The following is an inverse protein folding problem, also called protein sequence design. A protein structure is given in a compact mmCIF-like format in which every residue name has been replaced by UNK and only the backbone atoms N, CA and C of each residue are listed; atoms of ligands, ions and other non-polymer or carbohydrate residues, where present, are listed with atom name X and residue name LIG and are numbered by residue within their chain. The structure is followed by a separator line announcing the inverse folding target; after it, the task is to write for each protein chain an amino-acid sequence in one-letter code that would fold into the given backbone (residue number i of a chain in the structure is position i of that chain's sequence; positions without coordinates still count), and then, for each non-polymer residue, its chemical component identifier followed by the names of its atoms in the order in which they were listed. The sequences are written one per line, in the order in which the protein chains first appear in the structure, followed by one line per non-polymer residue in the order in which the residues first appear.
data_IF_127738814062
#
_entry.id   IF_127738814062
#
_cell.length_a   1.000
_cell.length_b   1.000
_cell.length_c   1.000
_cell.angle_alpha   90.00
_cell.angle_beta   90.00
_cell.angle_gamma   90.00
#
_symmetry.space_group_name_H-M   'P 1'
#
loop_
_entity.id
_entity.type
_entity.pdbx_description
1 polymer ?
#
# COMPACT_ATOMS: atom_id res chain seq x y z
N UNK A 1 1.10 2.49 0.55
CA UNK A 1 2.35 2.55 0.08
C UNK A 1 2.87 1.12 0.27
N UNK A 2 3.30 0.05 -0.55
CA UNK A 2 3.84 -1.14 0.17
C UNK A 2 5.21 -1.47 0.06
N UNK A 3 5.99 -1.20 0.91
CA UNK A 3 7.74 -1.11 0.79
C UNK A 3 7.82 -2.56 0.11
N UNK A 4 7.90 -2.42 -1.14
CA UNK A 4 8.18 -3.46 -2.12
C UNK A 4 9.91 -3.27 -3.20
N UNK A 5 10.59 -4.11 -3.46
CA UNK A 5 11.37 -3.94 -4.16
C UNK A 5 11.43 -2.47 -5.55
N UNK A 6 10.03 -2.76 -6.18
CA UNK A 6 9.40 -2.01 -7.49
C UNK A 6 8.73 -0.57 -6.77
N UNK A 7 8.35 -0.81 -5.55
CA UNK A 7 7.99 0.77 -4.76
C UNK A 7 9.35 1.01 -4.30
N UNK A 8 10.88 0.48 -4.26
CA UNK A 8 11.82 1.90 -3.84
C UNK A 8 12.35 2.10 -5.16
N UNK A 9 12.14 1.38 -6.29
CA UNK A 9 12.24 1.93 -7.62
C UNK A 9 11.68 2.76 -7.99
N UNK A 10 10.06 3.00 -7.61
CA UNK A 10 9.24 3.84 -8.16
C UNK A 10 9.76 5.60 -7.47
N UNK A 11 10.00 4.97 -5.77
CA UNK A 11 10.56 6.29 -5.02
C UNK A 11 11.83 6.88 -5.58
N UNK A 12 12.72 6.49 -6.23
CA UNK A 12 13.99 7.18 -6.59
C UNK A 12 13.46 7.99 -8.25
N UNK A 13 12.63 7.29 -8.91
CA UNK A 13 12.24 7.79 -10.03
C UNK A 13 11.29 9.15 -9.61
N UNK A 14 10.06 8.90 -8.70
CA UNK A 14 9.75 9.44 -8.37
C UNK A 14 10.00 10.98 -7.69
N UNK A 15 11.21 10.67 -7.08
CA UNK A 15 12.57 11.45 -6.33
C UNK A 15 13.10 12.48 -7.62
N UNK A 16 13.39 12.12 -8.06
CA UNK A 16 14.23 12.57 -9.44
C UNK A 16 13.18 13.49 -10.32
N UNK A 17 11.61 13.03 -10.63
CA UNK A 17 11.03 13.64 -11.66
C UNK A 17 10.71 15.03 -10.92
N UNK A 18 10.38 14.76 -9.13
CA UNK A 18 10.25 15.80 -8.42
C UNK A 18 10.80 16.94 -8.00
N UNK A 19 12.34 16.67 -7.93
CA UNK A 19 13.22 16.99 -7.68
C UNK A 19 13.38 17.59 -6.12
N UNK A 20 13.03 15.96 -5.81
CA UNK A 20 12.73 15.49 -3.63
C UNK A 20 14.27 14.83 -3.51
N UNK A 21 15.08 14.68 -2.14
CA UNK A 21 15.57 14.06 -1.58
C UNK A 21 15.31 12.54 -1.80
N UNK A 22 16.46 11.71 -2.08
CA UNK A 22 15.55 10.31 -1.87
C UNK A 22 15.14 9.75 -0.42
N UNK A 23 14.42 9.11 -1.20
CA UNK A 23 13.03 8.72 0.28
C UNK A 23 12.36 9.92 0.90
N UNK A 24 12.46 10.87 0.18
CA UNK A 24 11.19 11.81 0.85
C UNK A 24 9.78 11.87 -0.08
N UNK A 25 10.02 11.35 -1.35
CA UNK A 25 8.85 11.48 -1.76
C UNK A 25 8.01 10.22 -0.90
N UNK A 26 8.16 8.97 -0.30
CA UNK A 26 7.97 8.21 0.37
C UNK A 26 7.41 8.40 1.84
N UNK A 27 8.60 9.26 2.37
CA UNK A 27 7.96 10.07 3.48
C UNK A 27 6.76 10.98 3.69
N UNK A 28 6.36 12.15 2.25
CA UNK A 28 5.61 12.96 2.24
C UNK A 28 4.43 11.41 1.99
N UNK A 29 4.39 10.73 0.90
CA UNK A 29 3.55 9.74 1.47
C UNK A 29 3.09 9.18 2.60
N UNK A 30 3.88 8.83 3.44
CA UNK A 30 3.59 8.08 4.81
C UNK A 30 2.82 9.33 5.53
N UNK A 31 3.25 10.25 5.35
CA UNK A 31 2.41 11.06 6.35
C UNK A 31 1.39 11.36 5.75
N UNK A 32 0.35 11.23 4.88
CA UNK A 32 -0.95 11.14 4.06
C UNK A 32 -1.69 9.73 4.94
N UNK A 33 -0.81 9.15 4.90
CA UNK A 33 -1.76 7.12 5.25
C UNK A 33 -1.67 7.77 6.87
N UNK A 34 -3.58 7.51 7.02
CA UNK A 34 -3.90 7.58 8.73
C UNK A 34 -3.31 7.19 9.58
N UNK A 35 -2.70 5.83 9.44
CA UNK A 35 -1.90 4.68 10.35
C UNK A 35 -0.23 5.41 10.35
N UNK A 36 -0.03 6.25 9.16
CA UNK A 36 1.54 6.94 9.33
C UNK A 36 2.46 5.90 9.13
N UNK A 37 2.14 4.64 8.28
CA UNK A 37 3.36 3.76 7.87
C UNK A 37 2.81 3.34 6.50
N UNK A 38 4.03 2.59 6.06
CA UNK A 38 4.08 2.10 4.78
C UNK A 38 3.24 0.50 5.31
N UNK A 39 2.36 -0.20 4.43
CA UNK A 39 1.97 -1.51 4.72
C UNK A 39 2.97 -2.37 4.11
N UNK A 40 2.70 -3.73 4.82
CA UNK A 40 3.78 -4.82 4.29
C UNK A 40 3.20 -5.88 3.26
N UNK A 41 3.58 -6.76 2.80
CA UNK A 41 3.50 -7.94 1.92
C UNK A 41 2.83 -8.54 2.64
N UNK A 42 2.65 -8.64 3.73
CA UNK A 42 1.83 -10.20 4.80
C UNK A 42 0.43 -9.32 4.74
N UNK A 43 0.29 -8.19 5.10
CA UNK A 43 -0.73 -7.69 5.10
C UNK A 43 -1.58 -7.82 3.92
N UNK A 44 -0.85 -7.91 2.74
CA UNK A 44 -1.52 -7.90 1.44
C UNK A 44 -1.95 -9.52 1.33
N UNK A 45 -1.10 -10.32 1.76
CA UNK A 45 -1.23 -11.67 1.82
C UNK A 45 -2.13 -12.22 2.28
N UNK A 46 -2.42 -11.76 3.60
CA UNK A 46 -3.68 -11.78 4.48
C UNK A 46 -4.69 -11.47 3.91
N UNK A 47 -4.62 -10.34 3.62
CA UNK A 47 -6.12 -10.06 3.01
C UNK A 47 -6.57 -11.02 1.86
N UNK A 48 -5.59 -11.27 0.83
CA UNK A 48 -5.72 -12.06 0.01
C UNK A 48 -6.39 -13.66 0.52
N UNK A 49 -5.47 -14.46 1.24
CA UNK A 49 -5.67 -15.48 1.85
C UNK A 49 -6.98 -15.42 2.79
N UNK A 50 -8.11 -14.73 3.43
CA UNK A 50 -9.25 -14.92 4.04
C UNK A 50 -9.95 -14.50 2.65
N UNK A 51 -9.86 -13.61 1.63
CA UNK A 51 -10.60 -13.86 0.48
C UNK A 51 -10.83 -14.76 -0.25
N UNK A 52 -9.44 -16.04 -0.39
CA UNK A 52 -9.48 -17.47 -1.05
C UNK A 52 -10.22 -18.68 0.50
N UNK A 53 -10.29 -18.06 1.55
CA UNK A 53 -10.86 -19.10 2.06
C UNK A 53 -11.73 -19.06 2.48
N UNK A 54 -12.81 -20.51 3.01
CA UNK A 54 -14.01 -20.51 3.12
C UNK A 54 -14.81 -19.66 4.09
N UNK A 55 -14.29 -18.75 4.93
CA UNK A 55 -14.66 -17.77 5.27
C UNK A 55 -15.27 -16.49 4.73
N UNK A 56 -14.98 -16.34 3.42
CA UNK A 56 -15.60 -15.66 2.56
C UNK A 56 -16.51 -16.24 1.59
N UNK A 57 -17.11 -17.22 1.95
CA UNK A 57 -17.80 -17.40 1.04
C UNK A 57 -18.87 -16.70 -0.31
N UNK A 58 -19.76 -15.92 0.78
CA UNK A 58 -20.42 -15.16 0.36
C UNK A 58 -19.95 -13.48 -0.11
N UNK A 59 -18.51 -13.63 -0.32
CA UNK A 59 -17.87 -12.40 -0.56
C UNK A 59 -17.55 -12.85 -1.83
N UNK A 60 -18.06 -11.79 -3.38
CA UNK A 60 -17.99 -11.72 -4.63
C UNK A 60 -17.96 -10.43 -5.00
N UNK A 61 -17.58 -9.74 -6.51
CA UNK A 61 -17.18 -9.18 -6.76
C UNK A 61 -17.17 -7.66 -5.94
N UNK A 62 -16.46 -7.69 -5.11
CA UNK A 62 -16.03 -6.60 -4.00
C UNK A 62 -14.64 -6.24 -4.43
N UNK A 63 -14.68 -4.72 -3.94
CA UNK A 63 -12.74 -4.37 -4.01
C UNK A 63 -12.75 -3.71 -2.46
N UNK A 64 -11.78 -4.20 -2.06
CA UNK A 64 -11.32 -3.99 -1.00
C UNK A 64 -9.83 -3.33 -0.62
N UNK A 65 -10.33 -1.58 0.38
CA UNK A 65 -8.83 -1.34 0.19
C UNK A 65 -7.84 -1.93 1.44
N UNK A 66 -7.02 -2.23 1.09
CA UNK A 66 -5.78 -3.09 2.21
C UNK A 66 -4.20 -1.75 2.03
N UNK A 67 -4.59 -0.48 2.73
CA UNK A 67 -3.91 0.40 2.39
C UNK A 67 -3.56 1.36 3.52
N UNK A 68 -4.17 1.12 4.59
CA UNK A 68 -4.07 2.07 5.78
C UNK A 68 -4.60 3.01 6.20
N UNK A 69 -5.57 2.99 5.27
CA UNK A 69 -6.42 4.37 5.43
C UNK A 69 -6.57 5.12 4.19
N UNK A 70 -5.91 5.03 3.03
CA UNK A 70 -5.06 6.37 2.19
C UNK A 70 -6.50 6.38 1.06
N UNK A 71 -7.03 5.58 0.95
CA UNK A 71 -8.62 5.88 0.19
C UNK A 71 -9.46 5.55 0.76
N UNK A 72 -11.02 6.34 0.82
CA UNK A 72 -11.93 5.85 1.77
C UNK A 72 -12.91 5.36 0.59
N UNK A 73 -13.49 4.16 0.76
CA UNK A 73 -14.74 2.99 -0.03
C UNK A 73 -16.34 4.09 0.82
#
# INVERSE_FOLDING_TARGET
AIWTALYKHLDDRMAQKLNLAPGEFYQQRIKRIPLHRGGTIEEIGSMAAFLCSDEADYITAQSYNVDGGSEMN
#
